data_IF_321206900264
#
_entry.id   IF_321206900264
#
_cell.length_a   1.000
_cell.length_b   1.000
_cell.length_c   1.000
_cell.angle_alpha   90.00
_cell.angle_beta   90.00
_cell.angle_gamma   90.00
#
_symmetry.space_group_name_H-M   'P 1'
#
loop_
_entity.id
_entity.type
_entity.pdbx_description
1 polymer ?
#
# COMPACT_ATOMS: atom_id res chain seq x y z
N UNK A 1 1.11 13.21 1.40
CA UNK A 1 0.56 12.75 2.29
C UNK A 1 0.69 10.87 2.25
N UNK A 2 1.25 10.69 3.49
CA UNK A 2 1.76 9.59 3.42
C UNK A 2 0.69 8.49 3.20
N UNK A 3 -0.25 7.85 2.80
CA UNK A 3 -0.75 6.92 2.65
C UNK A 3 -0.42 5.32 2.83
N UNK A 4 -0.80 4.56 3.73
CA UNK A 4 -0.72 2.99 3.80
C UNK A 4 -1.53 2.01 2.75
N UNK A 5 -1.09 1.25 1.98
CA UNK A 5 -1.88 0.32 1.61
C UNK A 5 -2.08 -1.23 2.23
N UNK A 6 -3.23 -1.64 2.57
CA UNK A 6 -2.84 -2.95 3.31
C UNK A 6 -4.39 -4.02 2.19
N UNK A 7 -3.67 -5.24 1.91
CA UNK A 7 -4.96 -6.00 0.83
C UNK A 7 -4.73 -5.62 -0.19
N UNK A 8 -3.82 -4.98 -0.79
CA UNK A 8 -3.69 -4.48 -2.59
C UNK A 8 -3.17 -5.34 -3.18
N UNK A 9 -3.10 -6.86 -2.54
CA UNK A 9 -2.81 -8.19 -3.76
C UNK A 9 -3.63 -8.72 -4.04
N UNK A 10 -5.19 -8.65 -3.26
CA UNK A 10 -5.95 -9.16 -3.72
C UNK A 10 -7.04 -9.02 -4.52
N UNK A 11 -8.08 -9.35 -4.92
CA UNK A 11 -9.01 -9.11 -5.68
C UNK A 11 -9.67 -7.72 -5.88
N UNK A 12 -9.97 -7.14 -5.17
CA UNK A 12 -10.61 -5.92 -4.76
C UNK A 12 -9.29 -4.78 -4.69
N UNK A 13 -8.22 -4.92 -3.97
CA UNK A 13 -6.83 -4.77 -4.30
C UNK A 13 -6.23 -4.54 -5.36
N UNK A 14 -6.07 -5.22 -6.32
CA UNK A 14 -5.68 -5.24 -7.72
C UNK A 14 -6.25 -4.46 -8.57
N UNK A 15 -7.72 -4.36 -8.00
CA UNK A 15 -8.56 -3.50 -9.23
C UNK A 15 -8.14 -1.83 -8.63
N UNK A 16 -8.31 -1.48 -7.35
CA UNK A 16 -7.81 -0.55 -6.86
C UNK A 16 -6.67 -0.15 -7.07
N UNK A 17 -5.51 -0.61 -6.88
CA UNK A 17 -4.15 -0.43 -7.80
C UNK A 17 -4.21 0.17 -9.09
N UNK A 18 -4.91 -0.66 -10.33
CA UNK A 18 -4.91 -0.40 -11.49
C UNK A 18 -5.76 1.07 -11.83
N UNK A 19 -6.77 1.09 -11.23
CA UNK A 19 -7.79 2.22 -11.12
C UNK A 19 -6.60 3.93 -10.40
N UNK A 20 -5.99 3.76 -9.90
CA UNK A 20 -5.27 4.95 -9.06
C UNK A 20 -4.10 4.84 -9.88
N UNK A 21 -3.20 3.77 -10.57
CA UNK A 21 -2.40 4.05 -11.74
C UNK A 21 -2.80 4.70 -12.68
N UNK A 22 -4.26 4.06 -13.28
CA UNK A 22 -5.03 4.84 -14.82
C UNK A 22 -5.68 6.64 -14.37
N UNK A 23 -5.70 7.19 -13.03
CA UNK A 23 -5.93 8.49 -12.74
C UNK A 23 -5.10 9.03 -12.18
N UNK A 24 -3.38 8.29 -11.62
CA UNK A 24 -2.00 8.79 -11.28
C UNK A 24 -2.70 9.30 -10.33
N UNK A 25 -2.86 9.00 -9.33
CA UNK A 25 -3.23 9.14 -8.04
C UNK A 25 -1.78 8.75 -6.90
N UNK A 26 -0.84 8.14 -7.27
CA UNK A 26 -0.20 7.85 -6.74
C UNK A 26 1.13 8.98 -6.99
N UNK A 27 0.96 10.02 -8.15
CA UNK A 27 1.62 10.75 -8.24
C UNK A 27 1.28 12.00 -6.79
N UNK A 28 -0.11 11.59 -6.54
CA UNK A 28 -0.34 13.07 -5.44
C UNK A 28 0.15 12.41 -3.84
N UNK A 29 0.50 11.04 -3.72
CA UNK A 29 0.57 10.78 -2.69
C UNK A 29 1.93 10.00 -2.32
N UNK A 30 2.38 9.99 -0.89
CA UNK A 30 3.69 9.38 -0.18
C UNK A 30 2.92 7.76 -0.13
N UNK A 31 3.21 6.33 -0.87
CA UNK A 31 2.41 5.06 -0.76
C UNK A 31 3.04 4.75 0.11
N UNK A 32 3.18 4.06 1.05
CA UNK A 32 3.59 2.65 1.52
C UNK A 32 3.01 1.77 1.70
N UNK A 33 3.29 0.54 1.66
CA UNK A 33 2.96 -0.76 1.11
C UNK A 33 2.82 -1.43 2.05
N UNK A 34 1.59 -2.24 2.86
CA UNK A 34 1.70 -3.14 3.47
C UNK A 34 1.53 -4.52 3.56
N UNK A 35 1.61 -5.52 4.04
CA UNK A 35 1.66 -7.00 3.87
C UNK A 35 1.62 -8.21 5.25
N UNK A 36 0.52 -8.81 5.36
CA UNK A 36 0.68 -9.89 6.28
C UNK A 36 1.25 -11.11 5.93
N UNK A 37 1.86 -11.66 4.60
CA UNK A 37 2.99 -12.48 4.43
C UNK A 37 4.19 -12.74 3.96
N UNK A 38 4.20 -11.54 3.43
CA UNK A 38 5.40 -11.08 2.16
C UNK A 38 6.72 -10.02 3.22
N UNK A 39 7.10 -9.73 4.76
CA UNK A 39 7.48 -8.69 5.20
C UNK A 39 9.04 -7.91 4.58
N UNK A 40 9.41 -7.44 4.21
CA UNK A 40 11.07 -6.93 3.97
C UNK A 40 10.52 -7.00 2.16
N UNK A 41 9.61 -7.87 1.39
CA UNK A 41 9.41 -8.05 0.00
C UNK A 41 9.39 -6.78 -0.91
N UNK A 42 9.87 -6.98 -2.00
CA UNK A 42 9.72 -6.12 -2.82
C UNK A 42 8.44 -5.36 -2.90
N UNK A 43 7.90 -4.25 -3.21
CA UNK A 43 6.95 -3.31 -3.21
C UNK A 43 6.55 -3.35 -4.92
N UNK A 44 5.41 -3.18 -5.23
CA UNK A 44 4.54 -3.08 -6.62
C UNK A 44 5.69 -1.86 -7.37
N UNK A 45 5.64 -2.11 -8.69
CA UNK A 45 6.09 -1.24 -9.62
C UNK A 45 4.89 -0.13 -10.02
N UNK A 46 4.64 1.03 -9.41
CA UNK A 46 3.99 2.00 -9.68
C UNK A 46 4.23 3.27 -10.04
N UNK A 47 5.56 3.28 -10.45
CA UNK A 47 6.35 4.38 -11.56
C UNK A 47 6.92 5.17 -10.25
N UNK A 48 6.96 4.99 -9.29
CA UNK A 48 7.65 5.75 -8.34
C UNK A 48 8.50 4.43 -7.71
N UNK A 49 9.31 5.04 -7.00
CA UNK A 49 10.56 4.15 -5.77
C UNK A 49 9.54 3.68 -4.52
N UNK A 50 9.53 2.97 -4.29
CA UNK A 50 8.76 2.12 -2.84
C UNK A 50 9.66 1.06 -2.25
N UNK A 51 9.39 1.75 -0.80
CA UNK A 51 9.99 1.02 0.08
C UNK A 51 9.76 -0.24 0.25
N UNK A 52 10.58 -1.03 0.87
CA UNK A 52 10.34 -2.71 1.15
C UNK A 52 8.99 -2.92 1.99
N UNK A 53 8.48 -4.09 1.47
CA UNK A 53 6.74 -3.92 1.94
C UNK A 53 7.08 -3.97 3.80
N UNK A 54 6.22 -3.39 4.51
CA UNK A 54 6.44 -2.95 5.80
C UNK A 54 5.31 -4.56 6.50
N UNK A 55 5.38 -4.33 8.18
CA UNK A 55 4.17 -5.38 8.18
C UNK A 55 3.00 -5.28 9.02
N UNK A 56 1.92 -5.36 7.80
CA UNK A 56 0.79 -4.77 8.34
C UNK A 56 0.12 -4.94 9.86
N UNK A 57 0.90 -5.86 10.55
CA UNK A 57 0.67 -5.72 12.58
C UNK A 57 1.40 -4.75 13.39
N UNK A 58 2.27 -4.14 12.56
CA UNK A 58 2.94 -3.12 13.24
C UNK A 58 2.17 -1.61 13.42
N UNK A 59 1.83 -1.74 14.31
CA UNK A 59 0.94 -0.68 14.82
C UNK A 59 1.63 0.75 14.68
N UNK A 60 3.21 0.66 15.31
CA UNK A 60 3.99 2.02 15.20
C UNK A 60 4.05 2.71 13.36
N UNK A 61 4.04 1.61 12.78
CA UNK A 61 4.38 1.93 11.20
C UNK A 61 2.82 2.44 10.75
N UNK A 62 2.44 1.98 11.28
CA UNK A 62 0.69 2.06 10.79
C UNK A 62 0.30 3.58 11.56
N UNK A 63 0.69 3.75 12.37
CA UNK A 63 0.59 5.13 13.52
C UNK A 63 1.29 6.26 12.81
N UNK A 64 2.55 6.05 12.29
CA UNK A 64 3.33 7.08 11.07
C UNK A 64 2.09 7.88 10.21
N UNK A 65 0.91 6.69 9.38
CA UNK A 65 0.63 7.35 8.32
C UNK A 65 -0.61 8.47 8.68
N UNK A 66 -0.79 8.94 7.28
CA UNK A 66 -1.53 10.04 7.65
C UNK A 66 -3.33 9.68 7.22
N UNK A 67 -3.34 8.30 6.20
CA UNK A 67 -4.26 7.65 5.99
C UNK A 67 -3.72 5.96 5.95
N UNK A 68 -4.61 5.47 5.75
CA UNK A 68 -5.01 3.96 5.98
C UNK A 68 -6.03 3.62 4.32
N UNK A 69 -5.57 3.01 3.53
CA UNK A 69 -6.50 2.31 2.23
C UNK A 69 -6.36 0.82 2.74
N UNK A 70 -7.41 0.10 3.00
CA UNK A 70 -7.44 -1.53 3.01
C UNK A 70 -8.74 -1.90 2.43
N UNK A 71 -7.92 -2.92 1.20
CA UNK A 71 -9.12 -4.27 1.15
C UNK A 71 -8.60 -5.34 1.58
N UNK A 72 -7.86 -5.70 2.90
CA UNK A 72 -7.96 -6.86 3.61
C UNK A 72 -8.88 -7.79 3.59
N UNK A 73 -9.75 -7.32 5.06
CA UNK A 73 -11.06 -7.81 5.06
C UNK A 73 -10.68 -9.17 5.49
N UNK A 74 -10.71 -9.65 6.60
CA UNK A 74 -10.90 -11.05 7.41
C UNK A 74 -9.48 -11.15 8.01
#
# INVERSE_FOLDING_TARGET
MRVGLVGWRGMVGSVLMDRMMAENDFAQIDPVFFTTSNVGGRGPVIGKDTPTLKDAKAISELKAMDAIITCQGG
#
